data_IF_030797514683
#
_entry.id   IF_030797514683
#
_cell.length_a   1.000
_cell.length_b   1.000
_cell.length_c   1.000
_cell.angle_alpha   90.00
_cell.angle_beta   90.00
_cell.angle_gamma   90.00
#
_symmetry.space_group_name_H-M   'P 1'
#
loop_
_entity.id
_entity.type
_entity.pdbx_description
1 polymer ?
#
# COMPACT_ATOMS: atom_id res chain seq x y z
N UNK A 1 23.55 10.75 -13.59
CA UNK A 1 22.21 10.43 -12.74
C UNK A 1 21.93 11.25 -12.08
N UNK A 2 20.75 11.91 -12.06
CA UNK A 2 20.18 13.07 -11.19
C UNK A 2 19.40 12.36 -10.30
N UNK A 3 19.69 13.02 -9.22
CA UNK A 3 19.59 12.26 -7.37
C UNK A 3 17.90 13.03 -7.82
N UNK A 4 16.83 11.64 -7.85
CA UNK A 4 15.48 12.54 -6.96
C UNK A 4 15.41 12.93 -5.84
N UNK A 5 14.61 14.22 -6.30
CA UNK A 5 14.15 14.99 -5.24
C UNK A 5 13.22 14.15 -4.18
N UNK A 6 12.65 14.28 -2.81
CA UNK A 6 12.23 12.81 -1.91
C UNK A 6 10.67 13.42 -2.56
N UNK A 7 9.80 14.78 -3.25
CA UNK A 7 8.70 14.86 -3.57
C UNK A 7 8.83 13.60 -5.07
N UNK A 8 9.50 13.79 -5.96
CA UNK A 8 9.95 12.96 -6.85
C UNK A 8 9.68 11.57 -6.64
N UNK A 9 10.42 11.21 -5.46
CA UNK A 9 10.10 9.56 -4.91
C UNK A 9 8.47 9.44 -4.15
N UNK A 10 8.02 10.59 -3.15
CA UNK A 10 7.00 9.92 -2.97
C UNK A 10 6.31 9.92 -4.43
N UNK A 11 6.02 11.06 -5.18
CA UNK A 11 5.21 11.13 -6.11
C UNK A 11 5.17 9.26 -7.38
N UNK A 12 6.52 9.48 -7.47
CA UNK A 12 6.70 8.26 -7.85
C UNK A 12 5.65 6.26 -7.52
N UNK A 13 6.52 6.47 -6.08
CA UNK A 13 5.69 5.72 -4.82
C UNK A 13 4.09 5.55 -5.42
N UNK A 14 3.58 7.11 -5.05
CA UNK A 14 1.80 7.40 -5.47
C UNK A 14 1.47 6.66 -6.41
N UNK A 15 1.89 7.02 -7.95
CA UNK A 15 2.09 6.18 -9.04
C UNK A 15 2.11 5.22 -9.50
N UNK A 16 2.61 4.11 -8.92
CA UNK A 16 2.67 2.70 -8.60
C UNK A 16 1.99 1.76 -7.65
N UNK A 17 1.34 2.58 -6.94
CA UNK A 17 0.63 2.23 -5.26
C UNK A 17 -1.13 2.19 -6.47
N UNK A 18 -1.29 2.89 -6.85
CA UNK A 18 -2.93 3.69 -7.59
C UNK A 18 -3.30 2.47 -8.85
N UNK A 19 -2.25 2.68 -9.77
CA UNK A 19 -2.21 1.35 -10.05
C UNK A 19 -2.47 0.08 -10.14
N UNK A 20 -1.50 -0.20 -9.48
CA UNK A 20 -1.84 -1.76 -8.29
C UNK A 20 -3.25 -2.12 -7.34
N UNK A 21 -3.71 -1.14 -6.87
CA UNK A 21 -4.61 -1.06 -6.15
C UNK A 21 -5.90 -1.51 -7.16
N UNK A 22 -6.11 -0.47 -8.48
CA UNK A 22 -7.00 -1.09 -9.52
C UNK A 22 -6.62 -1.79 -9.90
N UNK A 23 -5.39 -2.79 -10.35
CA UNK A 23 -5.53 -3.90 -11.09
C UNK A 23 -5.99 -5.38 -10.00
N UNK A 24 -5.59 -4.87 -8.88
CA UNK A 24 -6.31 -6.22 -7.87
C UNK A 24 -7.47 -5.80 -7.93
N UNK A 25 -8.06 -4.80 -7.62
CA UNK A 25 -9.84 -4.43 -7.52
C UNK A 25 -10.58 -4.67 -8.77
N UNK A 26 -9.65 -4.73 -10.24
CA UNK A 26 -10.32 -5.48 -11.21
C UNK A 26 -10.71 -7.13 -11.52
N UNK A 27 -9.49 -7.38 -10.27
CA UNK A 27 -9.58 -9.15 -10.18
C UNK A 27 -8.57 -9.78 -11.20
N UNK A 28 -8.14 -10.82 -11.44
CA UNK A 28 -8.01 -12.06 -12.46
C UNK A 28 -7.68 -13.12 -11.62
N UNK A 29 -6.47 -13.98 -12.31
CA UNK A 29 -5.75 -15.03 -11.92
C UNK A 29 -5.35 -14.94 -10.95
N UNK A 30 -5.16 -16.05 -9.74
CA UNK A 30 -4.87 -16.02 -8.15
C UNK A 30 -3.11 -15.87 -8.09
N UNK A 31 -2.27 -16.22 -9.62
CA UNK A 31 -0.95 -15.86 -9.77
C UNK A 31 -1.10 -14.22 -9.94
N UNK A 32 -1.41 -14.00 -10.84
CA UNK A 32 -1.33 -12.66 -11.35
C UNK A 32 -1.86 -11.52 -9.88
N UNK A 33 -2.78 -12.06 -9.26
CA UNK A 33 -3.20 -11.19 -7.82
C UNK A 33 -2.05 -11.56 -6.77
N UNK A 34 -1.54 -12.32 -6.59
CA UNK A 34 -0.12 -12.72 -5.83
C UNK A 34 0.52 -11.90 -5.92
N UNK A 35 0.98 -11.50 -7.09
CA UNK A 35 2.28 -10.85 -7.75
C UNK A 35 1.78 -9.52 -7.40
N UNK A 36 0.71 -9.40 -8.09
CA UNK A 36 0.32 -7.16 -7.33
C UNK A 36 0.12 -7.36 -5.47
N UNK A 37 -0.28 -8.23 -4.98
CA UNK A 37 -0.13 -8.17 -3.36
C UNK A 37 1.37 -7.96 -3.34
N UNK A 38 2.26 -8.66 -3.66
CA UNK A 38 3.79 -8.72 -3.28
C UNK A 38 4.02 -7.29 -3.98
N UNK A 39 4.00 -7.08 -5.11
CA UNK A 39 4.25 -5.52 -5.62
C UNK A 39 3.78 -4.13 -4.83
N UNK A 40 2.33 -4.24 -4.62
CA UNK A 40 1.92 -3.38 -3.41
C UNK A 40 2.47 -3.77 -2.26
N UNK A 41 3.28 -4.22 -1.58
CA UNK A 41 3.67 -4.63 -0.07
C UNK A 41 5.13 -3.63 0.07
N UNK A 42 5.85 -4.46 -1.23
CA UNK A 42 7.23 -3.41 -1.20
C UNK A 42 6.98 -2.06 -1.52
N UNK A 43 6.05 -1.73 -2.48
CA UNK A 43 5.89 0.19 -2.82
C UNK A 43 5.10 0.35 -1.53
N UNK A 44 4.39 0.38 -1.01
CA UNK A 44 4.07 0.71 0.57
C UNK A 44 4.96 0.64 1.31
N UNK A 45 5.78 -0.05 1.59
CA UNK A 45 7.29 -0.07 2.56
C UNK A 45 8.04 0.79 1.80
N UNK A 46 8.41 0.97 0.62
CA UNK A 46 9.33 1.88 0.33
C UNK A 46 8.61 3.27 0.12
N UNK A 47 7.55 3.94 0.10
CA UNK A 47 7.00 4.52 0.33
C UNK A 47 6.66 5.30 2.20
N UNK A 48 6.62 4.10 3.10
CA UNK A 48 6.39 4.74 4.08
C UNK A 48 8.60 4.91 4.50
N UNK A 49 9.10 4.62 4.07
CA UNK A 49 10.66 4.81 4.33
C UNK A 49 10.83 5.95 4.04
N UNK A 50 9.96 6.55 3.05
CA UNK A 50 10.36 8.45 3.14
C UNK A 50 9.39 9.35 3.63
N UNK A 51 8.93 8.52 4.52
CA UNK A 51 7.90 9.69 5.82
C UNK A 51 9.00 9.98 7.14
N UNK A 52 8.50 10.45 7.74
CA UNK A 52 8.83 10.89 9.49
C UNK A 52 7.87 9.08 10.05
N UNK A 53 8.03 9.09 11.50
CA UNK A 53 6.83 7.93 11.74
C UNK A 53 5.38 9.12 12.21
N UNK A 54 5.21 7.91 11.57
CA UNK A 54 3.11 8.44 12.16
C UNK A 54 2.73 7.18 11.93
N UNK A 55 2.10 7.30 13.08
CA UNK A 55 1.41 5.99 13.12
C UNK A 55 0.06 6.09 12.71
N UNK A 56 -0.88 7.04 12.37
CA UNK A 56 -1.84 6.72 11.34
C UNK A 56 -1.63 6.79 10.06
N UNK A 57 -0.35 6.94 9.65
CA UNK A 57 0.05 6.77 8.26
C UNK A 57 0.34 5.23 8.43
N UNK A 58 0.93 4.75 9.31
CA UNK A 58 1.20 3.54 9.44
C UNK A 58 -0.19 2.41 9.86
N UNK A 59 -0.95 2.98 10.32
CA UNK A 59 -2.36 2.13 10.61
C UNK A 59 -3.34 2.29 9.09
N UNK A 60 -2.98 3.30 8.56
CA UNK A 60 -3.51 3.54 7.53
C UNK A 60 -3.36 2.55 6.11
N UNK A 61 -1.77 2.56 5.59
CA UNK A 61 -1.45 1.52 5.24
C UNK A 61 -1.13 0.42 5.66
N UNK A 62 -2.05 -0.16 6.95
CA UNK A 62 -1.62 -1.94 7.09
C UNK A 62 -2.87 -1.87 7.01
N UNK A 63 -3.66 -0.97 6.94
CA UNK A 63 -5.62 -1.28 6.54
C UNK A 63 -5.74 -1.34 5.04
N UNK A 64 -4.77 -0.50 4.29
CA UNK A 64 -5.09 -0.62 2.54
C UNK A 64 -4.60 -2.00 2.62
N UNK A 65 -3.36 -2.12 2.69
CA UNK A 65 -2.79 -3.94 2.53
C UNK A 65 -3.95 -4.80 2.43
N UNK A 66 -4.07 -5.09 4.14
CA UNK A 66 -5.01 -5.83 4.56
C UNK A 66 -6.59 -5.94 4.04
N UNK A 67 -7.08 -4.66 2.61
CA UNK A 67 -8.54 -4.72 2.32
C UNK A 67 -7.95 -4.74 1.37
N UNK A 68 -6.84 -5.33 0.85
CA UNK A 68 -6.06 -5.53 -1.00
C UNK A 68 -5.87 -7.46 -1.02
N UNK A 69 -5.27 -7.60 0.41
CA UNK A 69 -5.40 -9.10 0.38
C UNK A 69 -6.54 -10.12 0.79
N UNK A 70 -7.13 -9.10 1.52
CA UNK A 70 -8.87 -9.98 1.33
C UNK A 70 -9.58 -9.87 0.08
N UNK A 71 -8.87 -8.99 -1.04
CA UNK A 71 -9.59 -9.30 -2.20
C UNK A 71 -8.59 -10.77 -3.10
N UNK A 72 -7.60 -10.51 -2.62
CA UNK A 72 -6.38 -11.81 -3.42
C UNK A 72 -6.68 -13.14 -3.09
N UNK A 73 -6.70 -12.87 -1.17
CA UNK A 73 -7.35 -14.62 -0.65
C UNK A 73 -8.29 -15.02 -1.51
N UNK A 74 -9.57 -14.29 -1.79
CA UNK A 74 -10.75 -14.91 -2.20
C UNK A 74 -11.40 -14.93 -3.47
N UNK A 75 -10.13 -14.38 -3.93
CA UNK A 75 -10.62 -14.97 -5.71
C UNK A 75 -10.34 -16.07 -5.70
N UNK A 76 -10.29 -17.48 -5.43
CA UNK A 76 -10.84 -18.52 -5.45
C UNK A 76 -11.68 -19.08 -4.21
N UNK A 77 -12.33 -18.57 -3.22
CA UNK A 77 -12.93 -18.91 -2.57
C UNK A 77 -14.01 -17.95 -2.34
N UNK A 78 -14.69 -17.12 -3.08
CA UNK A 78 -15.52 -16.37 -2.72
C UNK A 78 -16.56 -16.49 -1.65
N UNK A 79 -15.60 -16.51 -0.58
CA UNK A 79 -16.58 -16.09 0.92
C UNK A 79 -17.32 -15.02 1.30
N UNK A 80 -17.01 -13.82 0.76
CA UNK A 80 -17.75 -12.40 0.54
C UNK A 80 -18.07 -12.08 -0.37
N UNK A 81 -19.37 -11.25 -0.81
CA UNK A 81 -19.49 -10.29 -1.88
C UNK A 81 -18.58 -9.45 -1.88
N UNK A 82 -18.09 -9.80 -3.60
CA UNK A 82 -16.93 -8.75 -3.98
C UNK A 82 -16.95 -7.35 -3.97
N UNK A 83 -18.49 -7.32 -3.90
CA UNK A 83 -19.23 -5.37 -3.76
C UNK A 83 -18.30 -5.02 -2.47
N UNK A 84 -18.57 -5.60 -1.04
CA UNK A 84 -18.50 -5.34 -0.05
C UNK A 84 -16.71 -5.32 -0.02
N UNK A 85 -15.85 -6.25 -0.83
CA UNK A 85 -14.52 -6.15 -0.42
C UNK A 85 -13.88 -4.64 -1.11
N UNK A 86 -14.70 -4.60 -2.27
CA UNK A 86 -14.40 -3.41 -3.57
C UNK A 86 -14.34 -1.99 -2.52
N UNK A 87 -15.67 -1.80 -1.78
CA UNK A 87 -16.04 -0.64 -0.87
C UNK A 87 -15.32 -0.91 0.60
N UNK A 88 -14.77 -1.96 0.95
CA UNK A 88 -13.72 -1.69 2.23
C UNK A 88 -12.04 -1.09 1.42
N UNK A 89 -12.05 -1.88 0.29
CA UNK A 89 -10.29 -0.98 -0.41
C UNK A 89 -10.47 0.31 -0.62
N UNK A 90 -11.65 0.71 -1.38
CA UNK A 90 -11.76 2.26 -1.40
C UNK A 90 -11.60 2.94 -0.22
N UNK A 91 -12.30 2.69 0.77
CA UNK A 91 -12.47 3.41 2.04
C UNK A 91 -11.34 3.52 2.85
N UNK A 92 -10.01 2.27 3.07
CA UNK A 92 -8.97 1.72 3.13
C UNK A 92 -8.12 3.28 2.78
N UNK A 93 -8.16 3.14 0.90
CA UNK A 93 -7.64 3.68 0.41
C UNK A 93 -7.43 5.69 -0.21
N UNK A 94 -8.81 6.06 0.48
CA UNK A 94 -9.27 7.61 1.04
C UNK A 94 -8.69 7.80 2.04
N UNK A 95 -8.48 6.78 3.31
CA UNK A 95 -8.11 6.98 4.58
C UNK A 95 -6.43 7.15 3.95
N UNK A 96 -5.69 5.94 3.34
CA UNK A 96 -4.49 6.19 3.27
C UNK A 96 -4.20 7.27 2.43
N UNK A 97 -4.74 7.92 1.70
CA UNK A 97 -4.55 9.28 1.02
C UNK A 97 -4.83 10.72 1.83
N UNK A 98 -5.58 11.02 2.37
CA UNK A 98 -5.97 11.72 3.30
C UNK A 98 -4.61 11.97 4.40
N UNK A 99 -3.63 10.78 4.77
CA UNK A 99 -3.18 10.30 6.01
C UNK A 99 -1.81 10.89 5.14
N UNK A 100 -1.47 10.15 3.86
CA UNK A 100 0.21 10.50 3.33
C UNK A 100 -0.09 12.22 2.73
N UNK A 101 -1.52 12.89 2.93
CA UNK A 101 -1.60 14.37 2.33
C UNK A 101 -0.52 14.98 3.94
N UNK A 102 -1.14 14.99 4.74
CA UNK A 102 -0.51 15.26 6.16
C UNK A 102 0.41 14.74 6.86
N UNK A 103 1.11 13.57 6.43
CA UNK A 103 2.26 13.21 6.62
C UNK A 103 3.27 13.68 6.59
N UNK A 104 4.82 13.48 7.55
CA UNK A 104 5.76 14.91 7.25
C UNK A 104 6.82 14.04 6.11
N UNK A 105 7.41 14.33 4.92
CA UNK A 105 8.06 13.90 4.46
C UNK A 105 9.74 14.32 5.15
N UNK A 106 10.40 13.14 5.08
CA UNK A 106 11.60 12.86 5.83
C UNK A 106 13.03 13.24 5.79
N UNK A 107 13.25 14.65 6.06
CA UNK A 107 14.39 15.46 5.53
C UNK A 107 15.73 15.27 5.25
N UNK A 108 15.91 14.01 5.73
CA UNK A 108 17.44 13.22 5.21
C UNK A 108 17.20 11.71 5.25
N UNK A 109 17.96 11.14 4.39
CA UNK A 109 17.51 9.88 4.48
C UNK A 109 18.88 9.09 4.86
N UNK A 110 17.88 8.84 6.54
CA UNK A 110 18.62 7.89 7.45
C UNK A 110 17.91 6.29 6.51
N UNK A 111 18.64 5.28 6.91
CA UNK A 111 18.86 3.94 6.66
C UNK A 111 17.15 3.45 7.65
N UNK A 112 16.36 3.26 7.25
CA UNK A 112 14.53 2.79 7.79
C UNK A 112 15.11 0.86 7.58
N UNK A 113 15.92 0.57 8.01
CA UNK A 113 16.14 -1.08 7.92
C UNK A 113 15.03 -1.61 8.86
N UNK A 114 14.61 -1.10 10.19
CA UNK A 114 13.47 -1.53 11.37
C UNK A 114 11.75 -1.76 10.65
N UNK A 115 11.47 -0.79 9.85
CA UNK A 115 10.27 -0.75 9.49
C UNK A 115 9.85 -1.99 8.14
N UNK A 116 10.29 -3.06 7.77
CA UNK A 116 9.93 -3.83 6.69
C UNK A 116 9.48 -5.44 7.27
N UNK A 117 9.59 -5.26 9.18
CA UNK A 117 9.60 -6.44 9.78
C UNK A 117 8.48 -6.76 10.36
N UNK A 118 8.06 -5.04 10.94
CA UNK A 118 6.44 -5.06 11.83
C UNK A 118 5.10 -5.18 11.06
N UNK A 119 5.47 -4.06 10.02
CA UNK A 119 3.87 -3.61 9.66
C UNK A 119 2.86 -5.02 8.91
N UNK A 120 3.33 -5.82 8.13
CA UNK A 120 2.95 -7.14 7.36
C UNK A 120 2.71 -7.95 8.23
N UNK A 121 3.30 -8.19 9.26
CA UNK A 121 3.43 -10.07 10.21
C UNK A 121 2.05 -10.37 10.55
N UNK A 122 0.93 -9.63 10.61
CA UNK A 122 -0.51 -10.45 10.31
C UNK A 122 -1.21 -10.50 9.12
N UNK A 123 -0.63 -10.39 8.09
CA UNK A 123 -1.59 -10.63 6.79
C UNK A 123 -1.73 -11.77 6.05
#
# INVERSE_FOLDING_TARGET
>A
MTEKTLDEAIHEKLNLIAPTLKAIQSGGEQAYLGDLQTLLRKNLASLLALFERDPGLDAATADLYAAAAAIVQDATAATQPYARKRRLLQEAQARFEERIALARPRERRSSASWRQTELFRAA
#
